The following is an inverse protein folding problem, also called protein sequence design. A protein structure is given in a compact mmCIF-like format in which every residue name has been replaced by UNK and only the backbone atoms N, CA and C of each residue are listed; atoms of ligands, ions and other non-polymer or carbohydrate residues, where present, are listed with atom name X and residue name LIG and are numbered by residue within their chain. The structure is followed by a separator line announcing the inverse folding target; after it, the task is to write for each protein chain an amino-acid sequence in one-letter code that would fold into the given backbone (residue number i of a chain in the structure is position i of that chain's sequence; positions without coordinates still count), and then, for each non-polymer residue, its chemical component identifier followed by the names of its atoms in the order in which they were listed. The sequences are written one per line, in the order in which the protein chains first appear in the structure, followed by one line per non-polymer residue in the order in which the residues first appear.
data_IF_431874123182
#
_entry.id   IF_431874123182
#
_cell.length_a   1.000
_cell.length_b   1.000
_cell.length_c   1.000
_cell.angle_alpha   90.00
_cell.angle_beta   90.00
_cell.angle_gamma   90.00
#
_symmetry.space_group_name_H-M   'P 1'
#
loop_
_entity.id
_entity.type
_entity.pdbx_description
1 polymer ?
#
# COMPACT_ATOMS: atom_id res chain seq x y z
N UNK A 1 2.76 -13.52 -9.79
CA UNK A 1 2.23 -15.29 -9.70
C UNK A 1 1.27 -15.42 -10.39
N UNK A 2 -0.03 -14.82 -9.85
CA UNK A 2 -1.56 -15.13 -10.23
C UNK A 2 -1.65 -14.79 -11.89
N UNK A 3 -1.20 -13.40 -12.41
CA UNK A 3 -1.21 -13.73 -14.04
C UNK A 3 -0.62 -14.88 -14.69
N UNK A 4 0.27 -15.13 -14.17
CA UNK A 4 1.32 -17.13 -14.77
C UNK A 4 0.50 -17.98 -14.76
N UNK A 5 -0.26 -18.01 -13.32
CA UNK A 5 -1.23 -18.66 -13.08
C UNK A 5 -2.75 -18.94 -14.06
N UNK A 6 -3.40 -17.93 -14.58
CA UNK A 6 -4.56 -17.69 -15.38
C UNK A 6 -3.06 -17.95 -17.08
N UNK A 7 -2.56 -17.69 -17.11
CA UNK A 7 -2.10 -17.79 -18.52
C UNK A 7 -1.67 -19.31 -18.67
N UNK A 8 -1.37 -20.10 -17.62
CA UNK A 8 -1.27 -21.11 -18.15
C UNK A 8 -2.42 -22.07 -17.92
N UNK A 9 -3.52 -21.75 -17.26
CA UNK A 9 -4.95 -22.31 -17.23
C UNK A 9 -5.58 -21.71 -18.71
N UNK A 10 -5.61 -20.40 -19.12
CA UNK A 10 -6.08 -20.14 -20.15
C UNK A 10 -5.59 -20.59 -21.52
N UNK A 11 -4.27 -21.14 -21.36
CA UNK A 11 -3.36 -21.87 -22.72
C UNK A 11 -3.61 -23.02 -22.77
N UNK A 12 -4.25 -24.09 -21.31
CA UNK A 12 -4.28 -25.54 -21.44
C UNK A 12 -3.33 -26.23 -21.48
N UNK A 13 -1.86 -25.45 -20.36
CA UNK A 13 -0.88 -26.13 -20.12
C UNK A 13 -1.00 -26.71 -18.32
N UNK A 14 -2.01 -25.92 -17.89
CA UNK A 14 -2.29 -26.16 -16.29
C UNK A 14 -2.63 -27.62 -16.25
N UNK A 15 -2.00 -28.58 -15.56
CA UNK A 15 -2.06 -30.04 -15.11
C UNK A 15 -2.72 -29.96 -13.69
N UNK A 16 -3.15 -29.24 -12.90
CA UNK A 16 -4.17 -28.74 -12.20
C UNK A 16 -4.74 -27.16 -12.07
N UNK A 17 -5.73 -27.24 -12.51
CA UNK A 17 -6.50 -25.65 -12.90
C UNK A 17 -6.67 -25.51 -11.53
N UNK A 18 -6.95 -23.85 -11.11
CA UNK A 18 -7.96 -23.46 -9.96
C UNK A 18 -9.02 -23.62 -10.44
N UNK A 19 -9.35 -23.81 -9.44
CA UNK A 19 -11.28 -23.98 -9.58
C UNK A 19 -11.70 -22.77 -8.91
N UNK A 20 -11.03 -22.24 -8.16
CA UNK A 20 -11.51 -20.57 -7.31
C UNK A 20 -10.24 -19.83 -7.36
N UNK A 21 -9.95 -18.45 -8.14
CA UNK A 21 -8.93 -17.87 -8.49
C UNK A 21 -9.20 -16.75 -7.53
N UNK A 22 -9.88 -16.39 -7.59
CA UNK A 22 -9.93 -15.06 -6.05
C UNK A 22 -9.33 -15.94 -4.71
N UNK A 23 -10.04 -17.16 -4.50
CA UNK A 23 -9.42 -17.75 -3.08
C UNK A 23 -7.80 -17.47 -3.20
N UNK A 24 -7.09 -18.77 -4.85
CA UNK A 24 -5.68 -18.39 -4.73
C UNK A 24 -5.07 -17.33 -4.66
N UNK A 25 -5.44 -16.01 -5.10
CA UNK A 25 -4.81 -15.07 -5.42
C UNK A 25 -4.57 -14.57 -3.83
N UNK A 26 -5.97 -14.65 -2.77
CA UNK A 26 -5.93 -14.23 -1.41
C UNK A 26 -4.74 -14.56 -0.79
N UNK A 27 -4.77 -16.59 -1.06
CA UNK A 27 -3.86 -17.04 -0.31
C UNK A 27 -2.35 -16.81 -1.00
N UNK A 28 -1.95 -16.60 -2.03
CA UNK A 28 -0.54 -16.40 -2.04
C UNK A 28 -0.56 -14.51 -1.87
N UNK A 29 -1.19 -13.79 -1.04
CA UNK A 29 -0.92 -12.40 -0.50
C UNK A 29 -0.84 -12.84 0.53
N UNK A 30 -1.18 -14.02 1.28
CA UNK A 30 -1.04 -14.27 2.94
C UNK A 30 -0.06 -14.84 2.94
N UNK A 31 0.69 -15.53 1.86
CA UNK A 31 1.83 -16.41 2.00
C UNK A 31 2.87 -15.23 2.02
N UNK A 32 3.17 -14.09 0.86
CA UNK A 32 3.65 -13.08 0.88
C UNK A 32 3.79 -12.13 2.09
N UNK A 33 2.62 -11.92 2.88
CA UNK A 33 2.33 -10.47 3.42
C UNK A 33 1.89 -11.50 4.72
N UNK A 34 2.90 -12.11 5.40
CA UNK A 34 2.34 -12.73 6.54
C UNK A 34 2.10 -11.40 7.54
N UNK A 35 2.87 -10.43 7.94
CA UNK A 35 2.12 -9.63 8.71
C UNK A 35 0.97 -8.81 8.23
N UNK A 36 0.11 -9.33 7.07
CA UNK A 36 -0.71 -8.87 6.69
C UNK A 36 -2.20 -9.75 7.69
N UNK A 37 -2.16 -10.79 8.05
CA UNK A 37 -2.84 -11.07 8.94
C UNK A 37 -3.09 -10.36 10.79
N UNK A 38 -1.81 -9.90 10.65
CA UNK A 38 -1.58 -9.51 12.19
C UNK A 38 -1.89 -7.58 12.13
N UNK A 39 -2.13 -7.56 10.76
CA UNK A 39 -1.95 -5.85 10.51
C UNK A 39 -3.63 -5.75 10.17
N UNK A 40 -3.66 -6.53 9.56
CA UNK A 40 -5.60 -6.59 8.89
C UNK A 40 -6.24 -5.30 10.21
N UNK A 41 -6.40 -6.17 11.09
CA UNK A 41 -7.32 -5.43 12.14
C UNK A 41 -7.00 -4.19 12.60
N UNK A 42 -5.29 -3.97 12.91
CA UNK A 42 -5.05 -2.73 13.05
C UNK A 42 -4.96 -1.41 11.94
N UNK A 43 -4.55 -1.91 10.89
CA UNK A 43 -5.00 -0.84 9.99
C UNK A 43 -6.91 -0.43 9.68
N UNK A 44 -7.60 -1.59 9.73
CA UNK A 44 -8.87 -1.79 9.77
C UNK A 44 -9.31 -0.37 10.65
N UNK A 45 -8.52 -0.48 12.09
CA UNK A 45 -9.33 0.45 13.33
C UNK A 45 -8.72 1.62 13.20
N UNK A 46 -7.41 1.37 12.18
CA UNK A 46 -7.04 3.55 11.88
C UNK A 46 -8.01 4.13 10.60
N UNK A 47 -8.35 3.06 9.89
CA UNK A 47 -9.56 3.49 9.28
C UNK A 47 -10.97 4.30 9.79
N UNK A 48 -11.20 3.89 10.69
CA UNK A 48 -12.26 4.04 11.31
C UNK A 48 -12.18 5.04 11.76
N UNK A 49 -11.07 5.67 12.74
CA UNK A 49 -10.57 6.93 12.88
C UNK A 49 -9.56 7.21 12.86
N UNK A 50 -8.85 7.95 11.93
CA UNK A 50 -7.85 8.66 11.08
C UNK A 50 -7.31 9.77 11.98
N UNK A 51 -6.07 9.03 12.83
CA UNK A 51 -5.08 10.44 13.70
C UNK A 51 -4.30 11.14 13.40
N UNK A 52 -4.54 12.42 13.56
CA UNK A 52 -3.35 13.53 13.34
C UNK A 52 -1.98 13.05 13.48
N UNK A 53 -0.71 12.33 12.54
CA UNK A 53 0.34 11.56 12.37
C UNK A 53 0.88 13.03 12.21
N UNK A 54 2.32 13.53 12.90
CA UNK A 54 3.08 13.86 12.51
C UNK A 54 4.47 13.81 12.58
N UNK A 55 4.89 13.84 11.04
CA UNK A 55 6.10 13.23 10.76
C UNK A 55 6.99 14.46 10.48
N UNK A 56 8.39 14.11 11.42
CA UNK A 56 9.29 15.18 11.81
C UNK A 56 10.48 15.46 10.32
N UNK A 57 10.62 14.44 9.96
CA UNK A 57 11.13 14.42 8.40
C UNK A 57 10.81 15.23 7.12
N UNK A 58 9.59 15.38 7.24
CA UNK A 58 8.58 15.58 6.07
C UNK A 58 9.37 16.11 4.99
N UNK A 59 10.67 16.70 4.75
CA UNK A 59 11.79 16.91 3.53
C UNK A 59 11.82 15.70 2.85
N UNK A 60 12.07 14.38 3.29
CA UNK A 60 12.84 12.92 3.20
C UNK A 60 12.11 12.47 2.44
N UNK A 61 12.45 12.58 0.62
CA UNK A 61 11.28 11.66 -0.36
C UNK A 61 11.35 9.98 0.06
N UNK A 62 11.55 9.14 1.09
CA UNK A 62 11.38 7.86 1.85
C UNK A 62 10.01 8.40 2.71
N UNK A 63 10.13 9.15 3.25
CA UNK A 63 8.85 9.75 4.02
C UNK A 63 7.79 10.52 3.64
N UNK A 64 8.22 11.05 2.37
CA UNK A 64 6.71 11.39 1.85
C UNK A 64 6.42 10.39 0.86
N UNK A 65 6.76 9.47 0.50
CA UNK A 65 6.57 8.10 -0.39
C UNK A 65 5.57 7.46 0.71
N UNK A 66 6.07 6.94 1.87
CA UNK A 66 5.15 6.48 3.07
C UNK A 66 4.18 7.50 3.72
N UNK A 67 4.13 8.35 3.66
CA UNK A 67 2.63 9.28 4.05
C UNK A 67 1.92 9.48 2.75
N UNK A 68 2.18 9.60 1.28
CA UNK A 68 1.52 9.05 0.46
C UNK A 68 0.83 7.64 0.29
N UNK A 69 1.27 6.61 0.82
CA UNK A 69 0.41 5.44 0.72
C UNK A 69 -0.34 5.68 1.87
N UNK A 70 0.09 5.79 3.32
CA UNK A 70 -0.75 6.17 4.65
C UNK A 70 -2.13 7.04 4.42
N UNK A 71 -2.04 8.12 3.78
CA UNK A 71 -2.94 9.03 2.92
C UNK A 71 -4.04 8.06 2.12
N UNK A 72 -3.28 7.48 0.56
CA UNK A 72 -4.10 6.50 0.40
C UNK A 72 -5.15 5.48 0.95
N UNK A 73 -4.55 4.64 1.86
CA UNK A 73 -5.06 3.67 2.71
C UNK A 73 -6.44 4.70 3.58
N UNK A 74 -5.95 5.74 3.69
CA UNK A 74 -6.77 6.56 4.18
C UNK A 74 -6.50 6.63 6.11
N UNK A 75 -5.24 5.92 7.01
CA UNK A 75 -4.93 5.42 7.80
C UNK A 75 -4.78 6.68 8.88
N UNK A 76 -4.13 7.65 7.74
CA UNK A 76 -3.91 8.99 8.77
C UNK A 76 -3.96 10.11 8.31
N UNK A 77 -3.67 10.85 9.01
CA UNK A 77 -4.06 12.90 8.71
C UNK A 77 -2.53 13.40 8.88
N UNK A 78 -1.77 13.32 7.95
CA UNK A 78 -0.20 13.62 7.93
C UNK A 78 -0.05 15.28 8.14
N UNK A 79 0.95 15.75 9.36
CA UNK A 79 1.33 16.64 9.62
C UNK A 79 2.88 16.83 9.00
N UNK A 80 3.33 17.23 8.04
CA UNK A 80 4.85 17.59 7.89
C UNK A 80 5.69 18.40 8.85
N UNK A 81 6.57 18.21 8.82
CA UNK A 81 7.54 19.57 9.62
C UNK A 81 8.75 19.38 8.39
N UNK A 82 8.91 20.36 7.65
CA UNK A 82 9.97 20.79 7.14
C UNK A 82 9.56 22.45 6.60
N UNK A 83 10.29 22.39 5.37
CA UNK A 83 10.39 23.85 4.84
C UNK A 83 9.10 23.54 3.82
N UNK A 84 8.29 24.61 3.80
CA UNK A 84 7.25 24.38 2.84
C UNK A 84 7.72 24.29 1.15
N UNK A 85 8.15 25.30 1.24
CA UNK A 85 9.33 25.32 -0.31
C UNK A 85 9.77 23.95 -0.69
N UNK A 86 10.55 23.66 0.14
CA UNK A 86 10.89 22.64 0.03
C UNK A 86 10.25 20.94 -0.13
N UNK A 87 9.28 20.84 0.55
CA UNK A 87 8.45 19.79 0.96
C UNK A 87 7.46 19.87 -0.33
N UNK A 88 6.94 20.95 -0.68
CA UNK A 88 6.08 21.10 -2.50
C UNK A 88 7.34 20.78 -3.53
N UNK A 89 8.36 21.61 -3.74
CA UNK A 89 8.83 21.01 -4.52
C UNK A 89 9.34 19.44 -4.81
N UNK A 90 9.80 18.89 -3.74
CA UNK A 90 9.58 17.43 -3.52
C UNK A 90 8.34 16.35 -4.02
N UNK A 91 7.02 17.00 -3.41
CA UNK A 91 5.79 16.70 -3.35
C UNK A 91 5.51 16.90 -5.10
N UNK A 92 6.05 17.78 -5.88
CA UNK A 92 5.92 17.52 -7.31
C UNK A 92 6.84 17.16 -8.35
N UNK A 93 8.36 17.07 -7.51
CA UNK A 93 9.17 16.05 -8.40
C UNK A 93 9.10 14.83 -8.21
N UNK A 94 8.27 14.30 -7.00
CA UNK A 94 7.87 12.68 -6.80
C UNK A 94 6.60 12.54 -7.85
N UNK A 95 6.10 13.35 -8.26
CA UNK A 95 4.59 13.14 -8.45
C UNK A 95 3.49 12.49 -7.39
N UNK A 96 3.83 12.99 -6.35
CA UNK A 96 3.02 13.03 -5.17
C UNK A 96 1.65 13.58 -5.04
N UNK A 97 0.45 12.60 -5.01
CA UNK A 97 -1.04 13.61 -4.26
C UNK A 97 -1.15 14.38 -3.49
N UNK A 98 0.08 14.84 -2.41
CA UNK A 98 -0.02 15.18 -1.22
C UNK A 98 -0.39 16.49 -1.16
N UNK A 99 -0.85 16.93 -0.99
CA UNK A 99 -1.90 18.88 -0.79
C UNK A 99 -1.55 19.22 0.58
#
# INVERSE_FOLDING_TARGET
APAVAKAAMDSGVATRPITDFDAYVQRMNEVVYHSGLIMKPVIAAAKQSPRRVVYAEGEQEVVLRAVQVAVDEGIVRPILIGRPEVVKTRIERLGLRLQ
#
